data_IF_661650508119
#
_entry.id   IF_661650508119
#
_cell.length_a   1.000
_cell.length_b   1.000
_cell.length_c   1.000
_cell.angle_alpha   90.00
_cell.angle_beta   90.00
_cell.angle_gamma   90.00
#
_symmetry.space_group_name_H-M   'P 1'
#
loop_
_entity.id
_entity.type
_entity.pdbx_description
1 polymer ?
#
# COMPACT_ATOMS: atom_id res chain seq x y z
N UNK A 1 32.44 -6.03 -0.30
CA UNK A 1 31.34 -6.57 -0.76
C UNK A 1 31.30 -7.49 -1.75
N UNK A 2 31.27 -9.32 -1.89
CA UNK A 2 31.68 -9.76 -3.30
C UNK A 2 30.02 -9.79 -3.80
N UNK A 3 29.45 -9.23 -4.95
CA UNK A 3 28.32 -9.24 -5.47
C UNK A 3 28.00 -10.32 -6.58
N UNK A 4 29.33 -11.42 -6.25
CA UNK A 4 29.20 -12.74 -6.83
C UNK A 4 28.09 -13.54 -6.00
N UNK A 5 27.42 -12.92 -4.96
CA UNK A 5 26.86 -14.01 -3.74
C UNK A 5 25.41 -13.74 -3.15
N UNK A 6 25.28 -12.76 -4.68
CA UNK A 6 23.68 -12.16 -4.20
C UNK A 6 22.49 -13.13 -4.99
N UNK A 7 21.46 -13.84 -4.62
CA UNK A 7 20.58 -14.24 -5.07
C UNK A 7 19.61 -13.62 -6.32
N UNK A 8 18.80 -14.17 -7.39
CA UNK A 8 18.24 -13.40 -8.39
C UNK A 8 17.17 -12.41 -7.80
N UNK A 9 16.46 -13.07 -6.23
CA UNK A 9 15.61 -12.62 -5.30
C UNK A 9 16.48 -11.33 -5.36
N UNK A 10 17.46 -11.13 -4.76
CA UNK A 10 18.46 -9.45 -4.35
C UNK A 10 18.11 -8.73 -5.43
N UNK A 11 18.76 -9.38 -6.77
CA UNK A 11 18.47 -8.68 -7.61
C UNK A 11 17.61 -7.55 -7.65
N UNK A 12 15.91 -8.92 -8.08
CA UNK A 12 14.75 -8.12 -8.47
C UNK A 12 14.40 -7.49 -7.25
N UNK A 13 14.90 -7.33 -5.66
CA UNK A 13 14.65 -6.83 -4.49
C UNK A 13 14.88 -5.07 -4.35
N UNK A 14 16.36 -4.98 -5.18
CA UNK A 14 17.43 -3.98 -5.40
C UNK A 14 16.45 -2.62 -6.52
N UNK A 15 16.62 -3.74 -7.55
CA UNK A 15 15.97 -3.24 -9.04
C UNK A 15 14.20 -2.42 -8.47
N UNK A 16 13.52 -3.25 -7.73
CA UNK A 16 12.19 -2.44 -7.15
C UNK A 16 12.43 -1.27 -6.33
N UNK A 17 13.01 -1.23 -5.39
CA UNK A 17 13.43 -0.51 -4.49
C UNK A 17 13.84 0.46 -5.31
N UNK A 18 15.13 0.49 -6.19
CA UNK A 18 15.27 1.57 -7.22
C UNK A 18 14.57 2.18 -7.87
N UNK A 19 13.18 1.41 -8.60
CA UNK A 19 12.18 1.90 -9.35
C UNK A 19 11.51 2.44 -8.49
N UNK A 20 11.09 2.03 -7.15
CA UNK A 20 10.09 2.93 -6.55
C UNK A 20 11.11 4.14 -6.06
N UNK A 21 12.07 4.36 -5.45
CA UNK A 21 12.80 5.75 -5.14
C UNK A 21 12.53 6.68 -6.58
N UNK A 22 13.00 5.96 -7.43
CA UNK A 22 13.41 7.14 -8.64
C UNK A 22 11.74 7.64 -9.03
N UNK A 23 10.52 6.68 -9.52
CA UNK A 23 9.39 7.20 -8.95
C UNK A 23 8.56 8.34 -8.47
N UNK A 24 8.89 8.00 -6.67
CA UNK A 24 8.20 9.03 -6.06
C UNK A 24 9.75 10.15 -6.11
N UNK A 25 10.73 9.87 -6.27
CA UNK A 25 11.59 11.35 -6.31
C UNK A 25 10.81 12.01 -7.15
N UNK A 26 10.28 11.91 -8.60
CA UNK A 26 10.17 12.20 -9.79
C UNK A 26 8.93 12.67 -9.44
N UNK A 27 8.01 12.45 -8.49
CA UNK A 27 6.65 12.88 -8.11
C UNK A 27 6.85 13.94 -6.96
N UNK A 28 7.93 14.36 -6.20
CA UNK A 28 8.12 14.79 -5.14
C UNK A 28 7.67 14.13 -3.52
N UNK A 29 7.95 15.08 -2.56
CA UNK A 29 7.83 14.08 -1.36
C UNK A 29 5.83 14.16 -1.13
N UNK A 30 5.61 15.47 -1.45
CA UNK A 30 4.29 15.99 -1.35
C UNK A 30 2.86 15.38 -2.05
N UNK A 31 3.61 15.20 -3.35
CA UNK A 31 2.68 13.99 -4.41
C UNK A 31 2.56 13.14 -3.79
N UNK A 32 3.84 12.23 -3.52
CA UNK A 32 3.97 10.83 -2.79
C UNK A 32 3.51 11.19 -1.71
N UNK A 33 3.17 11.33 -0.49
CA UNK A 33 2.64 11.43 0.17
C UNK A 33 1.05 11.42 0.37
N UNK A 34 0.14 12.41 -0.18
CA UNK A 34 -0.90 12.59 -0.64
C UNK A 34 -1.45 11.31 -1.93
N UNK A 35 -0.47 10.52 -2.70
CA UNK A 35 -0.75 9.54 -3.33
C UNK A 35 -0.88 8.21 -2.82
N UNK A 36 -0.03 7.85 -1.36
CA UNK A 36 -0.06 7.02 -0.84
C UNK A 36 -1.11 7.04 0.32
N UNK A 37 -1.07 8.07 0.73
CA UNK A 37 -2.82 7.96 1.43
C UNK A 37 -3.66 7.74 1.38
N UNK A 38 -3.78 8.42 -0.39
CA UNK A 38 -5.22 8.16 -0.85
C UNK A 38 -5.23 6.57 -1.10
N UNK A 39 -4.40 5.80 -1.49
CA UNK A 39 -4.60 4.32 -2.04
C UNK A 39 -4.39 3.38 -0.46
N UNK A 40 -4.14 3.97 0.59
CA UNK A 40 -4.45 3.34 1.89
C UNK A 40 -6.06 3.46 2.45
N UNK A 41 -6.32 5.05 2.48
CA UNK A 41 -7.37 5.03 2.57
C UNK A 41 -8.43 4.46 1.93
N UNK A 42 -8.75 4.46 0.95
CA UNK A 42 -9.33 4.04 -0.32
C UNK A 42 -9.56 2.25 0.00
N UNK A 43 -8.28 1.58 0.56
CA UNK A 43 -8.49 0.39 0.93
C UNK A 43 -9.20 0.27 2.50
N UNK A 44 -8.49 0.80 3.33
CA UNK A 44 -8.75 0.64 4.51
C UNK A 44 -10.31 0.95 5.05
N UNK A 45 -10.81 2.29 4.38
CA UNK A 45 -12.12 2.34 4.49
C UNK A 45 -13.26 1.47 4.06
N UNK A 46 -13.48 0.84 2.83
CA UNK A 46 -14.17 -0.16 2.36
C UNK A 46 -14.09 -1.65 3.18
N UNK A 47 -12.59 -1.99 3.63
CA UNK A 47 -12.32 -3.50 4.31
C UNK A 47 -13.00 -3.09 5.60
N UNK A 48 -13.18 -1.96 6.32
CA UNK A 48 -14.21 -1.86 7.71
C UNK A 48 -15.23 -1.92 7.98
N UNK A 49 -15.83 -0.98 6.20
CA UNK A 49 -17.26 -0.56 6.16
C UNK A 49 -18.24 -1.73 4.81
N UNK A 50 -17.68 -2.22 4.76
CA UNK A 50 -18.37 -3.36 3.47
C UNK A 50 -19.43 -3.79 3.59
N UNK A 51 -19.05 -4.60 4.63
CA UNK A 51 -20.57 -5.36 5.41
C UNK A 51 -21.44 -4.60 6.02
N UNK A 52 -20.92 -3.32 6.64
CA UNK A 52 -22.12 -2.41 7.11
C UNK A 52 -23.11 -2.16 5.98
N UNK A 53 -22.29 -1.83 5.00
CA UNK A 53 -22.70 -0.89 3.88
C UNK A 53 -23.86 -2.39 3.27
N UNK A 54 -23.10 -2.74 2.95
CA UNK A 54 -24.46 -4.50 2.26
C UNK A 54 -25.67 -4.51 3.10
N UNK A 55 -25.13 -5.12 4.68
CA UNK A 55 -26.06 -5.32 5.13
C UNK A 55 -27.59 -4.36 5.10
N UNK A 56 -26.85 -2.52 5.49
CA UNK A 56 -27.69 -1.85 5.31
C UNK A 56 -28.19 -1.81 3.52
N UNK A 57 -27.58 -1.95 3.13
CA UNK A 57 -28.26 -1.54 1.42
C UNK A 57 -29.47 -3.15 1.64
N UNK A 58 -28.95 -3.99 2.15
CA UNK A 58 -29.88 -5.36 1.82
C UNK A 58 -31.69 -4.74 2.64
N UNK A 59 -31.24 -4.09 3.84
CA UNK A 59 -32.18 -3.90 4.08
C UNK A 59 -33.35 -2.87 3.85
N UNK A 60 -32.74 -1.87 3.77
CA UNK A 60 -33.24 -0.63 2.66
C UNK A 60 -34.03 -0.52 1.76
N UNK A 61 -33.30 -1.53 0.81
CA UNK A 61 -33.49 -1.74 -0.78
C UNK A 61 -34.36 -2.93 -0.66
N UNK A 62 -34.98 -3.67 0.16
CA UNK A 62 -36.10 -4.71 0.13
C UNK A 62 -36.23 -5.29 -0.98
N UNK A 63 -34.49 -5.36 -1.78
CA UNK A 63 -34.12 -6.29 -2.74
C UNK A 63 -34.62 -7.70 -2.66
N UNK A 64 -35.60 -8.62 -2.69
CA UNK A 64 -35.61 -9.78 -2.90
C UNK A 64 -34.82 -10.59 -3.38
N UNK A 65 -34.24 -10.05 -4.61
CA UNK A 65 -33.13 -11.12 -5.23
C UNK A 65 -31.53 -10.73 -5.09
N UNK A 66 -31.46 -9.85 -3.95
CA UNK A 66 -30.38 -9.91 -3.36
C UNK A 66 -30.32 -10.59 -1.93
N UNK A 67 -31.48 -10.65 -1.12
CA UNK A 67 -31.42 -12.11 -0.33
C UNK A 67 -31.27 -12.96 -0.87
N UNK A 68 -31.69 -13.85 -2.49
CA UNK A 68 -31.65 -14.80 -2.82
C UNK A 68 -30.35 -14.63 -3.54
N UNK A 69 -29.27 -13.68 -3.55
CA UNK A 69 -28.17 -14.00 -4.04
C UNK A 69 -27.26 -13.98 -2.96
N UNK A 70 -27.58 -13.76 -2.06
CA UNK A 70 -26.87 -13.72 -0.53
C UNK A 70 -27.12 -14.92 -0.21
N UNK A 71 -27.77 -15.66 -0.01
CA UNK A 71 -27.69 -17.38 0.17
C UNK A 71 -26.78 -18.47 -1.01
N UNK A 72 -27.09 -17.74 -1.74
CA UNK A 72 -25.94 -18.74 -2.65
C UNK A 72 -25.00 -17.94 -3.57
N UNK A 73 -24.36 -16.83 -2.92
CA UNK A 73 -23.17 -16.54 -3.49
C UNK A 73 -22.63 -14.86 -2.53
N UNK A 74 -22.89 -15.30 -1.28
CA UNK A 74 -22.80 -13.85 0.10
C UNK A 74 -21.07 -13.58 -0.32
N UNK A 75 -19.89 -14.34 -1.16
CA UNK A 75 -18.71 -13.76 -1.19
C UNK A 75 -18.74 -12.72 -2.49
N UNK A 76 -19.93 -13.27 -3.32
CA UNK A 76 -19.31 -12.41 -4.53
C UNK A 76 -20.63 -10.95 -4.46
N UNK A 77 -21.32 -10.61 -3.56
CA UNK A 77 -21.98 -9.37 -2.85
C UNK A 77 -21.07 -9.12 -2.00
N UNK A 78 -20.50 -9.76 -1.45
CA UNK A 78 -19.35 -8.83 0.04
C UNK A 78 -18.10 -8.34 -1.00
N UNK A 79 -17.37 -8.99 -2.53
CA UNK A 79 -16.95 -8.64 -2.88
C UNK A 79 -17.11 -7.48 -3.80
N UNK A 80 -18.26 -7.51 -4.44
CA UNK A 80 -18.98 -5.85 -4.99
C UNK A 80 -18.91 -5.03 -4.23
N UNK A 81 -19.33 -5.08 -3.09
CA UNK A 81 -19.57 -4.09 -2.02
C UNK A 81 -18.53 -3.37 -2.00
N UNK A 82 -17.07 -4.54 -1.44
CA UNK A 82 -15.84 -3.93 -1.42
C UNK A 82 -15.34 -2.73 -1.95
N UNK A 83 -15.66 -3.76 -3.96
CA UNK A 83 -15.12 -2.72 -5.16
C UNK A 83 -15.98 -1.24 -5.32
N UNK A 84 -17.58 -1.44 -4.99
CA UNK A 84 -18.05 -0.13 -5.03
C UNK A 84 -17.38 1.02 -3.99
N UNK A 85 -17.21 0.49 -2.56
CA UNK A 85 -16.68 1.26 -1.82
C UNK A 85 -15.56 1.86 -2.24
N UNK A 86 -14.65 0.99 -2.57
CA UNK A 86 -13.46 1.91 -2.64
C UNK A 86 -12.91 2.60 -3.55
N UNK A 87 -14.29 2.29 -4.95
CA UNK A 87 -14.37 3.50 -6.00
C UNK A 87 -14.82 4.38 -5.81
N UNK A 88 -15.97 4.85 -4.45
CA UNK A 88 -16.14 5.70 -3.72
C UNK A 88 -14.84 6.74 -3.51
N UNK A 89 -14.83 5.67 -2.45
CA UNK A 89 -13.61 6.17 -1.26
C UNK A 89 -12.27 6.91 -2.45
N UNK A 90 -12.10 6.27 -3.38
CA UNK A 90 -10.91 6.57 -4.45
C UNK A 90 -11.47 7.68 -5.14
N UNK A 91 -12.24 8.14 -5.47
CA UNK A 91 -13.25 9.13 -5.87
C UNK A 91 -13.17 10.75 -5.30
N UNK A 92 -13.54 10.52 -4.33
CA UNK A 92 -13.82 11.62 -3.33
C UNK A 92 -12.22 11.66 -2.57
N UNK A 93 -11.08 10.96 -2.46
CA UNK A 93 -9.99 11.48 -2.18
C UNK A 93 -9.46 11.94 -3.54
N UNK A 94 -9.78 11.85 -4.41
CA UNK A 94 -9.13 12.55 -6.22
C UNK A 94 -9.94 14.04 -5.82
N UNK A 95 -11.33 14.12 -5.53
CA UNK A 95 -11.32 15.05 -5.54
C UNK A 95 -11.09 16.47 -4.48
N UNK A 96 -10.65 15.71 -3.11
CA UNK A 96 -10.30 16.23 -1.96
C UNK A 96 -8.52 16.91 -2.79
N UNK A 97 -7.55 16.03 -3.28
CA UNK A 97 -6.30 15.94 -3.32
C UNK A 97 -6.06 17.64 -4.74
N UNK A 98 -7.58 17.13 -5.70
CA UNK A 98 -7.46 18.23 -6.27
C UNK A 98 -7.91 19.72 -5.38
N UNK A 99 -8.88 19.80 -4.83
CA UNK A 99 -9.04 21.28 -4.21
C UNK A 99 -8.50 21.52 -2.72
N UNK A 100 -7.41 20.57 -2.65
CA UNK A 100 -6.24 21.33 -1.37
C UNK A 100 -5.09 21.80 -2.43
N UNK A 101 -4.76 21.47 -3.92
CA UNK A 101 -4.46 21.53 -4.78
C UNK A 101 -3.07 21.73 -4.01
N UNK A 102 -2.48 20.34 -4.05
CA UNK A 102 -0.95 20.21 -3.60
C UNK A 102 -0.55 20.25 -4.87
N UNK A 103 0.63 21.22 -4.95
CA UNK A 103 1.11 21.65 -6.20
C UNK A 103 2.45 21.43 -5.42
N UNK A 104 3.89 20.66 -5.65
CA UNK A 104 4.86 20.67 -6.00
C UNK A 104 6.10 22.17 -6.02
N UNK A 105 6.77 22.35 -4.80
CA UNK A 105 7.35 23.69 -4.84
C UNK A 105 8.00 24.36 -5.89
N UNK A 106 7.37 25.41 -6.15
CA UNK A 106 7.99 26.10 -7.74
C UNK A 106 9.51 26.62 -7.62
N UNK A 107 10.13 27.01 -6.50
CA UNK A 107 11.14 26.93 -6.29
C UNK A 107 12.19 26.48 -6.48
N UNK A 108 13.65 26.13 -7.41
CA UNK A 108 14.25 24.96 -7.70
C UNK A 108 15.11 24.43 -6.26
N UNK A 109 15.51 25.13 -4.84
CA UNK A 109 16.19 25.04 -4.16
C UNK A 109 14.92 23.30 -3.22
N UNK A 110 13.50 23.97 -2.89
CA UNK A 110 12.69 23.10 -2.67
C UNK A 110 12.02 22.02 -3.53
N UNK A 111 12.16 22.31 -4.61
CA UNK A 111 12.10 21.34 -5.80
C UNK A 111 13.37 19.89 -5.65
N UNK A 112 14.48 20.53 -5.01
CA UNK A 112 14.87 19.33 -5.11
C UNK A 112 14.87 18.52 -3.67
N UNK A 113 15.01 19.04 -2.93
CA UNK A 113 14.41 18.73 -1.26
C UNK A 113 13.55 17.99 -1.39
N UNK A 114 12.16 18.55 -2.42
CA UNK A 114 10.89 17.58 -2.41
C UNK A 114 11.32 16.54 -3.19
N UNK A 115 12.26 16.39 -4.20
CA UNK A 115 12.99 15.07 -4.82
C UNK A 115 13.45 13.95 -3.97
N UNK A 116 14.41 14.67 -3.03
CA UNK A 116 15.28 13.88 -2.22
C UNK A 116 14.26 13.18 -1.02
N UNK A 117 13.88 13.79 -0.72
CA UNK A 117 12.71 13.33 0.37
C UNK A 117 11.53 12.44 -0.44
N UNK A 118 10.87 12.68 -1.62
CA UNK A 118 9.88 11.93 -2.23
C UNK A 118 10.99 10.36 -2.34
N UNK A 119 12.20 10.65 -2.82
CA UNK A 119 12.89 8.96 -2.70
C UNK A 119 13.15 8.32 -1.99
N UNK A 120 13.60 9.59 -0.51
CA UNK A 120 13.79 8.38 0.63
C UNK A 120 12.73 7.90 0.84
N UNK A 121 11.38 8.64 0.88
CA UNK A 121 10.01 8.11 1.25
C UNK A 121 9.73 7.03 0.13
N UNK A 122 9.91 6.76 -1.04
CA UNK A 122 9.66 6.00 -1.59
C UNK A 122 10.38 4.47 -1.56
N UNK A 123 11.59 4.69 -1.06
CA UNK A 123 12.40 3.71 -0.43
C UNK A 123 11.55 2.51 0.65
N UNK A 124 11.53 3.59 1.78
CA UNK A 124 11.01 3.10 3.28
C UNK A 124 9.44 2.72 2.66
N UNK A 125 8.75 3.30 1.67
CA UNK A 125 7.33 2.47 1.38
C UNK A 125 7.60 1.28 1.05
N UNK A 126 8.44 1.19 -0.20
CA UNK A 126 8.78 -0.49 -0.79
C UNK A 126 9.24 -1.28 0.40
N UNK A 127 10.07 -1.02 1.12
CA UNK A 127 10.45 -1.64 2.23
C UNK A 127 9.37 -2.31 3.11
N UNK A 128 8.40 -1.61 3.58
CA UNK A 128 7.39 -1.66 4.45
C UNK A 128 6.28 -2.28 3.69
N UNK A 129 6.08 -2.78 2.25
CA UNK A 129 5.48 -3.11 1.44
C UNK A 129 5.77 -4.93 1.51
N UNK A 130 7.29 -4.69 0.82
CA UNK A 130 7.55 -5.72 1.02
C UNK A 130 7.82 -7.01 2.08
N UNK A 131 7.65 -6.44 3.39
CA UNK A 131 7.87 -6.97 4.44
C UNK A 131 6.62 -7.16 4.63
N UNK A 132 5.35 -6.79 4.52
CA UNK A 132 4.20 -7.51 4.96
C UNK A 132 3.55 -8.49 3.62
N UNK A 133 4.27 -8.21 2.25
CA UNK A 133 4.20 -9.62 1.19
C UNK A 133 5.01 -10.85 1.69
N UNK A 134 6.28 -10.19 2.58
CA UNK A 134 7.06 -11.58 3.25
C UNK A 134 6.11 -12.14 4.34
N UNK A 135 5.46 -11.45 4.46
CA UNK A 135 5.20 -12.96 5.69
C UNK A 135 3.66 -13.04 5.48
N UNK A 136 3.19 -12.34 4.43
CA UNK A 136 1.36 -12.77 4.10
C UNK A 136 2.10 -14.11 3.03
N UNK A 137 2.89 -13.95 1.88
CA UNK A 137 3.33 -14.84 0.98
C UNK A 137 4.02 -15.63 0.48
N UNK A 138 5.67 -15.35 1.25
CA UNK A 138 6.96 -15.49 0.69
C UNK A 138 7.92 -15.70 1.54
N UNK A 139 6.87 -16.10 2.78
CA UNK A 139 7.75 -16.50 4.44
C UNK A 139 8.44 -17.92 3.96
N UNK A 140 7.75 -18.78 3.12
CA UNK A 140 8.66 -20.46 2.88
C UNK A 140 9.51 -19.89 1.43
N UNK A 141 9.48 -19.06 1.05
CA UNK A 141 10.11 -18.96 -0.22
C UNK A 141 11.35 -18.24 -0.05
N UNK A 142 11.97 -17.95 1.00
CA UNK A 142 13.26 -16.88 1.08
C UNK A 142 14.34 -17.77 1.71
N UNK A 143 15.24 -18.25 0.67
CA UNK A 143 16.18 -19.13 1.54
C UNK A 143 17.39 -18.03 2.18
N UNK A 144 18.49 -18.56 2.66
CA UNK A 144 19.63 -18.17 3.25
C UNK A 144 20.14 -17.78 2.54
N UNK A 145 20.49 -17.79 0.87
CA UNK A 145 21.05 -17.06 0.19
C UNK A 145 20.66 -15.41 -0.22
N UNK A 146 19.13 -15.37 0.06
CA UNK A 146 18.98 -13.84 -0.38
C UNK A 146 19.14 -12.73 1.23
N UNK A 147 20.08 -12.32 1.10
CA UNK A 147 20.94 -11.75 2.25
C UNK A 147 20.08 -10.14 2.21
N UNK A 148 19.83 -9.54 1.13
CA UNK A 148 19.97 -7.91 1.38
C UNK A 148 17.91 -8.20 1.96
N UNK A 149 17.19 -9.34 1.09
CA UNK A 149 15.74 -9.74 1.74
C UNK A 149 15.89 -9.87 3.17
N UNK A 150 16.35 -10.64 3.81
CA UNK A 150 16.76 -10.90 4.98
C UNK A 150 16.92 -9.80 5.84
N UNK A 151 17.95 -8.91 5.54
CA UNK A 151 18.14 -7.66 6.22
C UNK A 151 16.73 -6.78 6.87
N UNK A 152 16.46 -6.65 5.27
CA UNK A 152 14.92 -5.70 5.57
C UNK A 152 14.37 -6.61 6.92
N UNK A 153 13.50 -7.85 6.27
CA UNK A 153 13.45 -8.56 6.93
C UNK A 153 13.73 -8.19 8.74
N UNK A 154 14.35 -8.70 9.16
CA UNK A 154 15.56 -8.39 10.13
C UNK A 154 15.28 -7.29 10.92
N UNK A 155 15.35 -6.03 10.33
CA UNK A 155 14.75 -5.13 10.39
C UNK A 155 13.99 -4.26 11.00
N UNK A 156 12.79 -4.78 10.61
CA UNK A 156 10.92 -4.75 10.54
C UNK A 156 10.96 -5.47 12.32
N UNK A 157 11.93 -6.98 12.11
CA UNK A 157 11.23 -7.86 13.02
C UNK A 157 12.05 -7.18 14.66
N UNK A 158 13.02 -7.28 14.58
CA UNK A 158 13.87 -5.96 15.45
C UNK A 158 12.74 -5.05 15.80
N UNK A 159 12.24 -3.73 15.27
CA UNK A 159 11.64 -2.85 15.23
C UNK A 159 10.15 -3.07 16.14
N UNK A 160 9.52 -4.40 15.41
CA UNK A 160 8.33 -4.92 16.23
C UNK A 160 8.17 -5.51 17.49
N UNK A 161 9.51 -6.82 17.39
CA UNK A 161 9.74 -7.25 18.54
C UNK A 161 10.06 -6.65 19.69
N UNK A 162 11.07 -5.40 19.76
CA UNK A 162 11.76 -4.65 21.07
C UNK A 162 10.30 -4.39 21.74
N UNK A 163 9.19 -3.92 21.53
CA UNK A 163 8.29 -3.65 22.66
C UNK A 163 7.66 -4.50 23.22
N UNK A 164 7.39 -5.69 22.53
CA UNK A 164 7.15 -6.93 23.87
C UNK A 164 7.94 -7.41 24.82
N UNK A 165 9.43 -6.75 25.19
CA UNK A 165 10.06 -7.06 26.26
C UNK A 165 10.07 -5.76 27.17
N UNK A 166 9.18 -5.02 27.82
CA UNK A 166 8.87 -3.82 28.55
C UNK A 166 7.77 -4.62 29.37
#
# INVERSE_FOLDING_TARGET
>A
MNFSSFSYFDYSYLTLLIIFGVFFGIKGATKSISYSLKIILSISLPFIFYKRVLNFSLEKLNIEYLFLLQNKNAIFLEIISFIILFLITYIIYSILEKALNLKSPSQLEFKILDTIIGSIYGVILFSVLFYFSYIAFFKNYIDDKNKIMKLNISIYENLMYKDQKV
#
